data_IF_305061929049
#
_entry.id   IF_305061929049
#
_cell.length_a   1.000
_cell.length_b   1.000
_cell.length_c   1.000
_cell.angle_alpha   90.00
_cell.angle_beta   90.00
_cell.angle_gamma   90.00
#
_symmetry.space_group_name_H-M   'P 1'
#
loop_
_entity.id
_entity.type
_entity.pdbx_description
1 polymer ?
#
# COMPACT_ATOMS: atom_id res chain seq x y z
N UNK A 1 -16.53 14.47 -19.09
CA UNK A 1 -15.25 15.23 -19.60
C UNK A 1 -14.44 15.09 -18.09
N UNK A 2 -13.58 14.17 -17.97
CA UNK A 2 -13.26 13.95 -16.73
C UNK A 2 -11.93 14.79 -17.01
N UNK A 3 -11.41 16.12 -15.49
CA UNK A 3 -10.53 16.12 -16.11
C UNK A 3 -9.23 15.60 -14.82
N UNK A 4 -7.88 15.29 -15.28
CA UNK A 4 -7.07 14.84 -14.12
C UNK A 4 -5.90 15.66 -14.04
N UNK A 5 -5.89 16.46 -12.94
CA UNK A 5 -5.55 17.47 -11.89
C UNK A 5 -4.10 16.96 -11.61
N UNK A 6 -3.20 16.72 -11.53
CA UNK A 6 -1.66 16.36 -10.85
C UNK A 6 -0.82 17.14 -10.04
N UNK A 7 -0.60 17.32 -8.84
CA UNK A 7 0.09 17.92 -8.10
C UNK A 7 1.75 17.77 -7.87
N UNK A 8 2.72 18.01 -7.70
CA UNK A 8 3.76 17.33 -7.21
C UNK A 8 4.26 17.81 -5.87
N UNK A 9 4.70 17.57 -5.05
CA UNK A 9 5.85 18.52 -3.96
C UNK A 9 6.89 17.33 -3.65
N UNK A 10 7.89 18.34 -3.61
CA UNK A 10 9.35 17.95 -3.17
C UNK A 10 9.35 17.92 -1.76
N UNK A 11 9.50 16.93 -1.48
CA UNK A 11 10.00 16.42 0.20
C UNK A 11 10.45 15.26 0.63
N UNK A 12 11.89 15.50 1.65
CA UNK A 12 12.33 13.64 2.03
C UNK A 12 10.88 13.12 2.59
N UNK A 13 11.78 12.08 2.37
CA UNK A 13 11.22 10.86 2.87
C UNK A 13 10.49 10.92 4.30
N UNK A 14 11.41 10.90 5.08
CA UNK A 14 11.50 11.36 6.57
C UNK A 14 9.92 12.51 6.63
N UNK A 15 9.23 13.39 6.47
CA UNK A 15 8.39 13.88 5.53
C UNK A 15 7.40 13.55 5.67
N UNK A 16 7.28 12.34 4.90
CA UNK A 16 6.08 11.60 4.47
C UNK A 16 5.45 10.61 5.72
N UNK A 17 4.37 11.06 6.53
CA UNK A 17 3.94 11.06 7.60
C UNK A 17 2.82 9.34 7.59
N UNK A 18 3.25 8.27 6.94
CA UNK A 18 3.64 6.83 6.84
C UNK A 18 2.74 6.29 7.54
N UNK A 19 2.89 6.14 8.81
CA UNK A 19 1.99 5.77 10.13
C UNK A 19 -0.11 6.65 9.83
N UNK A 20 0.33 7.93 9.49
CA UNK A 20 -0.87 8.38 9.80
C UNK A 20 -1.59 7.75 8.17
N UNK A 21 -0.56 7.98 7.30
CA UNK A 21 -1.19 7.07 5.98
C UNK A 21 -1.79 5.60 5.96
N UNK A 22 -1.18 4.87 6.55
CA UNK A 22 -1.52 3.52 6.86
C UNK A 22 -2.51 3.72 7.76
N UNK A 23 -2.37 4.40 9.15
CA UNK A 23 -4.00 4.27 9.75
C UNK A 23 -4.86 4.68 8.95
N UNK A 24 -5.12 5.89 8.44
CA UNK A 24 -5.95 6.26 7.40
C UNK A 24 -6.59 5.09 6.45
N UNK A 25 -5.74 4.42 6.06
CA UNK A 25 -6.50 3.48 4.66
C UNK A 25 -6.88 2.24 6.18
N UNK A 26 -6.41 1.33 6.63
CA UNK A 26 -6.86 0.99 7.66
C UNK A 26 -8.38 1.36 8.06
N UNK A 27 -8.37 2.95 8.33
CA UNK A 27 -9.46 2.93 9.06
C UNK A 27 -11.14 2.82 8.01
N UNK A 28 -10.69 3.21 6.85
CA UNK A 28 -11.79 3.67 5.87
C UNK A 28 -12.97 2.51 6.05
N UNK A 29 -12.92 1.15 6.26
CA UNK A 29 -13.97 0.10 6.42
C UNK A 29 -14.87 0.61 7.72
N UNK A 30 -14.07 1.43 8.71
CA UNK A 30 -14.68 1.98 9.78
C UNK A 30 -15.08 2.82 10.20
N UNK A 31 -15.76 3.75 10.39
CA UNK A 31 -17.04 4.98 10.39
C UNK A 31 -16.46 5.43 11.57
N UNK A 32 -16.38 4.62 12.87
CA UNK A 32 -15.66 5.40 13.99
C UNK A 32 -14.01 5.89 14.01
N UNK A 33 -13.37 5.15 13.76
CA UNK A 33 -12.04 5.59 13.66
C UNK A 33 -11.78 6.74 12.56
N UNK A 34 -10.50 7.48 12.84
CA UNK A 34 -9.57 8.70 12.28
C UNK A 34 -8.22 8.44 12.71
N UNK A 35 -7.57 9.04 11.71
CA UNK A 35 -7.82 9.72 10.53
C UNK A 35 -8.25 8.23 9.76
N UNK A 36 -8.98 8.99 8.32
CA UNK A 36 -9.22 8.83 7.18
C UNK A 36 -9.40 9.42 6.22
N UNK A 37 -9.18 9.11 4.94
CA UNK A 37 -9.09 10.01 4.06
C UNK A 37 -10.42 10.59 3.11
N UNK A 38 -11.33 9.27 3.60
CA UNK A 38 -12.99 9.63 2.82
C UNK A 38 -13.24 10.89 3.86
N UNK A 39 -14.30 11.79 3.57
CA UNK A 39 -14.71 12.91 4.40
C UNK A 39 -15.99 12.05 5.07
N UNK A 40 -16.69 12.32 6.09
CA UNK A 40 -17.75 11.96 6.63
C UNK A 40 -18.83 12.51 5.32
N UNK A 41 -19.27 11.38 4.83
CA UNK A 41 -20.15 11.76 3.70
C UNK A 41 -19.94 11.14 2.15
N UNK A 42 -19.02 10.93 1.87
CA UNK A 42 -18.06 10.71 0.35
C UNK A 42 -18.32 8.74 0.52
N UNK A 43 -18.62 8.61 -0.90
CA UNK A 43 -18.94 7.27 -1.12
C UNK A 43 -17.55 6.64 -1.38
N UNK A 44 -16.67 7.10 -1.85
CA UNK A 44 -15.13 6.68 -2.62
C UNK A 44 -13.99 7.58 -1.74
N UNK A 45 -13.15 6.94 -1.14
CA UNK A 45 -11.81 7.10 -0.99
C UNK A 45 -10.98 6.86 -2.13
N UNK A 46 -9.36 7.87 -2.00
CA UNK A 46 -8.68 7.67 -2.95
C UNK A 46 -7.82 6.57 -2.69
N UNK A 47 -7.33 5.86 -3.79
CA UNK A 47 -6.25 4.52 -3.94
C UNK A 47 -5.25 5.39 -3.58
N UNK A 48 -3.94 4.83 -2.46
CA UNK A 48 -2.84 5.55 -2.27
C UNK A 48 -1.32 4.54 -2.55
N UNK A 49 -0.68 5.17 -3.54
CA UNK A 49 0.84 4.28 -4.10
C UNK A 49 1.56 4.85 -3.59
N UNK A 50 2.44 4.20 -2.58
CA UNK A 50 3.83 4.47 -1.97
C UNK A 50 4.77 4.11 -3.08
N UNK A 51 5.19 4.95 -3.87
CA UNK A 51 6.26 4.61 -4.92
C UNK A 51 7.40 4.55 -4.92
N UNK A 52 8.39 3.75 -4.24
CA UNK A 52 9.98 3.86 -4.33
C UNK A 52 10.82 3.54 -5.74
N UNK A 53 11.03 4.51 -6.18
CA UNK A 53 11.61 4.83 -7.42
C UNK A 53 12.97 4.27 -7.59
N UNK A 54 14.06 4.33 -7.00
CA UNK A 54 15.30 3.91 -6.59
C UNK A 54 14.88 2.24 -6.41
N UNK A 55 14.26 1.78 -5.95
CA UNK A 55 14.02 0.28 -5.17
C UNK A 55 13.01 -0.38 -6.72
N UNK A 56 12.47 -0.14 -7.84
CA UNK A 56 11.71 -0.16 -8.32
C UNK A 56 10.34 -0.78 -7.73
N UNK A 57 10.24 -0.22 -6.38
CA UNK A 57 8.93 -0.93 -5.81
C UNK A 57 7.81 0.01 -5.53
N UNK A 58 6.24 -0.65 -5.51
CA UNK A 58 5.07 -0.05 -5.31
C UNK A 58 4.51 -1.22 -3.87
N UNK A 59 4.23 -0.34 -2.95
CA UNK A 59 3.39 -0.55 -1.68
C UNK A 59 1.64 -0.26 -2.30
N UNK A 60 0.92 -0.78 -2.06
CA UNK A 60 -0.79 -0.57 -2.31
C UNK A 60 -1.15 -0.78 -0.74
N UNK A 61 -1.90 0.06 0.04
CA UNK A 61 -2.64 -0.19 0.85
C UNK A 61 -3.87 -0.43 0.79
N UNK A 62 -4.48 -1.39 0.91
CA UNK A 62 -6.52 -1.45 0.16
C UNK A 62 -7.21 -0.81 1.95
N UNK A 63 -7.09 -1.54 2.47
CA UNK A 63 -7.60 -1.42 3.78
C UNK A 63 -7.21 -2.39 4.64
N UNK A 64 -7.68 -2.57 5.95
CA UNK A 64 -7.29 -3.28 7.43
C UNK A 64 -7.30 -5.02 7.02
N UNK A 65 -7.51 -5.29 5.70
CA UNK A 65 -7.52 -6.77 5.40
C UNK A 65 -5.83 -6.61 4.84
N UNK A 66 -5.26 -6.03 4.20
CA UNK A 66 -3.76 -5.91 3.92
C UNK A 66 -3.18 -4.87 2.90
N UNK A 67 -1.96 -5.59 1.89
CA UNK A 67 -1.34 -4.82 1.42
C UNK A 67 -0.70 -5.56 0.25
N UNK A 68 -0.39 -4.98 -1.03
CA UNK A 68 -0.07 -5.16 -2.17
C UNK A 68 1.90 -4.88 -1.96
N UNK A 69 2.69 -5.92 -2.66
CA UNK A 69 4.11 -5.06 -2.63
C UNK A 69 3.93 -5.74 -3.82
N UNK A 70 4.13 -4.77 -5.16
CA UNK A 70 4.44 -4.98 -6.49
C UNK A 70 6.25 -4.21 -6.78
N UNK A 71 6.81 -5.25 -7.36
CA UNK A 71 8.10 -5.00 -8.33
C UNK A 71 8.66 -5.36 -9.50
N UNK A 72 9.49 -4.98 -10.16
CA UNK A 72 9.65 -5.31 -11.54
C UNK A 72 9.99 -6.84 -11.61
N UNK A 73 10.71 -7.51 -11.08
CA UNK A 73 10.59 -8.81 -10.64
C UNK A 73 10.62 -8.94 -9.53
N UNK A 74 10.79 -10.88 -9.54
CA UNK A 74 10.78 -11.13 -7.53
C UNK A 74 12.24 -10.75 -7.24
N UNK A 75 13.65 -10.85 -7.76
CA UNK A 75 14.27 -10.90 -7.28
C UNK A 75 14.75 -9.31 -6.47
N UNK A 76 13.94 -7.94 -6.59
CA UNK A 76 14.29 -6.91 -5.86
C UNK A 76 13.25 -7.38 -4.97
N UNK A 77 12.34 -8.14 -4.71
CA UNK A 77 11.49 -8.49 -3.37
C UNK A 77 11.70 -9.35 -2.68
N UNK A 78 12.61 -10.41 -2.83
CA UNK A 78 13.26 -11.23 -2.50
C UNK A 78 13.47 -11.41 -0.68
N UNK A 79 14.18 -10.54 -0.63
CA UNK A 79 14.44 -10.17 0.80
C UNK A 79 13.06 -9.58 1.61
N UNK A 80 12.24 -9.07 0.99
CA UNK A 80 10.55 -9.27 1.38
C UNK A 80 10.07 -10.04 2.05
N UNK A 81 9.77 -10.98 1.14
CA UNK A 81 9.70 -12.30 0.88
C UNK A 81 10.19 -13.50 1.97
N UNK A 82 11.32 -13.50 2.09
CA UNK A 82 11.47 -14.02 2.98
C UNK A 82 11.82 -13.66 4.92
N UNK A 83 11.65 -12.09 4.94
CA UNK A 83 11.08 -11.58 6.01
C UNK A 83 9.20 -11.67 6.70
N UNK A 84 8.90 -11.74 5.36
CA UNK A 84 7.40 -11.49 5.87
C UNK A 84 6.37 -12.48 5.08
N UNK A 85 6.81 -13.69 4.65
CA UNK A 85 6.26 -14.73 4.29
C UNK A 85 5.42 -15.80 5.24
N UNK A 86 5.36 -15.07 6.48
CA UNK A 86 4.44 -15.80 7.33
C UNK A 86 3.20 -14.46 7.37
N UNK A 87 3.25 -13.78 6.80
CA UNK A 87 2.18 -12.70 6.79
C UNK A 87 1.32 -13.00 5.24
N UNK A 88 1.33 -13.70 4.85
CA UNK A 88 0.86 -14.36 3.34
C UNK A 88 -0.10 -15.29 3.70
N UNK A 89 -1.48 -14.76 3.40
CA UNK A 89 -2.68 -15.82 3.36
C UNK A 89 -2.41 -17.15 2.65
N UNK A 90 -3.19 -18.22 3.86
CA UNK A 90 -3.10 -19.74 3.06
C UNK A 90 -2.95 -19.81 1.86
N UNK A 91 -4.34 -19.02 1.17
CA UNK A 91 -4.79 -19.32 -0.14
C UNK A 91 -3.94 -19.07 -0.97
N UNK A 92 -2.86 -18.18 -0.67
CA UNK A 92 -2.15 -17.15 -2.12
C UNK A 92 -0.46 -17.96 -1.70
N UNK A 93 -0.14 -18.64 -0.35
CA UNK A 93 1.15 -18.96 0.18
C UNK A 93 1.47 -19.95 -1.10
N UNK A 94 0.50 -21.21 -1.70
CA UNK A 94 1.58 -21.87 -2.35
C UNK A 94 2.05 -21.41 -3.68
N UNK A 95 1.70 -20.82 -4.62
CA UNK A 95 1.71 -19.92 -5.82
C UNK A 95 2.93 -19.03 -5.26
N UNK A 96 2.98 -18.16 -4.27
CA UNK A 96 4.18 -17.15 -3.80
C UNK A 96 5.18 -18.16 -3.58
N UNK A 97 5.49 -18.82 -2.94
CA UNK A 97 6.17 -19.48 -2.54
C UNK A 97 7.04 -20.49 -3.83
N UNK A 98 6.42 -21.06 -4.63
CA UNK A 98 6.85 -21.31 -5.81
C UNK A 98 7.11 -20.48 -6.84
N UNK A 99 6.83 -18.82 -6.56
CA UNK A 99 7.08 -18.27 -7.54
C UNK A 99 9.10 -17.64 -7.29
N UNK A 100 8.70 -17.91 -5.69
CA UNK A 100 10.08 -17.83 -4.99
C UNK A 100 11.21 -18.38 -4.77
N UNK A 101 10.88 -20.25 -4.99
CA UNK A 101 11.48 -21.16 -5.63
C UNK A 101 12.68 -20.75 -6.67
#
# INVERSE_FOLDING_TARGET
MYCTSQFSLKCLAENIKYESLIQAANHEDFPNLYPRFGRKKEVSYPDVFLINATKDIIMFIYDDRGCEVIAKNKEMIQDLYEEYKEWIPDYERESIDDLFK
#
